data_IF_149681424832
#
_entry.id   IF_149681424832
#
_cell.length_a   1.000
_cell.length_b   1.000
_cell.length_c   1.000
_cell.angle_alpha   90.00
_cell.angle_beta   90.00
_cell.angle_gamma   90.00
#
_symmetry.space_group_name_H-M   'P 1'
#
loop_
_entity.id
_entity.type
_entity.pdbx_description
1 polymer ?
#
# COMPACT_ATOMS: atom_id res chain seq x y z
N UNK A 1 1.51 -27.83 18.11
CA UNK A 1 1.47 -26.41 18.91
C UNK A 1 0.04 -26.04 18.97
N UNK A 2 -0.93 -25.74 20.23
CA UNK A 2 -1.97 -25.08 20.20
C UNK A 2 -1.80 -23.69 19.96
N UNK A 3 -3.12 -23.18 19.32
CA UNK A 3 -3.10 -21.80 19.50
C UNK A 3 -3.12 -20.67 21.08
N UNK A 4 -3.42 -21.23 21.87
CA UNK A 4 -3.19 -20.83 22.81
C UNK A 4 -1.92 -20.74 23.64
N UNK A 5 -0.91 -21.44 23.54
CA UNK A 5 0.40 -21.70 24.09
C UNK A 5 1.34 -20.76 23.09
N UNK A 6 1.10 -20.64 21.70
CA UNK A 6 1.63 -19.24 20.95
C UNK A 6 1.00 -18.09 21.21
N UNK A 7 -0.01 -18.04 22.09
CA UNK A 7 -0.24 -16.65 22.32
C UNK A 7 0.07 -16.29 23.44
N UNK A 8 0.15 -17.37 24.73
CA UNK A 8 0.99 -17.47 25.88
C UNK A 8 2.45 -17.06 25.81
N UNK A 9 2.99 -17.33 25.05
CA UNK A 9 4.40 -17.68 24.60
C UNK A 9 5.13 -16.64 24.07
N UNK A 10 4.04 -15.49 23.11
CA UNK A 10 4.39 -14.31 22.65
C UNK A 10 4.10 -13.12 24.18
N UNK A 11 2.96 -13.50 24.73
CA UNK A 11 2.86 -12.37 25.34
C UNK A 11 3.69 -12.27 26.67
N UNK A 12 4.64 -13.63 26.86
CA UNK A 12 5.72 -13.62 27.67
C UNK A 12 6.87 -12.71 27.35
N UNK A 13 7.19 -13.19 25.60
CA UNK A 13 8.27 -12.76 24.95
C UNK A 13 7.97 -10.96 25.02
N UNK A 14 7.18 -10.38 24.89
CA UNK A 14 6.56 -9.10 24.45
C UNK A 14 6.54 -8.00 25.99
N UNK A 15 6.62 -8.98 27.31
CA UNK A 15 6.94 -8.45 28.43
C UNK A 15 8.50 -8.24 28.71
N UNK A 16 9.28 -9.24 28.08
CA UNK A 16 10.69 -9.36 28.60
C UNK A 16 11.26 -8.12 27.35
N UNK A 17 11.04 -7.60 26.22
CA UNK A 17 10.82 -6.99 25.24
C UNK A 17 10.63 -4.96 25.95
N UNK A 18 9.38 -5.23 26.58
CA UNK A 18 9.31 -3.78 27.17
C UNK A 18 10.50 -3.63 28.42
N UNK A 19 11.34 -4.58 29.22
CA UNK A 19 12.04 -4.28 29.91
C UNK A 19 13.53 -3.85 29.17
N UNK A 20 13.18 -4.34 27.81
CA UNK A 20 14.73 -3.58 27.08
C UNK A 20 14.88 -2.24 27.12
N UNK A 21 13.79 -1.38 26.93
CA UNK A 21 13.72 -0.07 26.51
C UNK A 21 14.10 0.76 28.15
N UNK A 22 14.32 -0.52 29.46
CA UNK A 22 14.55 0.47 30.83
C UNK A 22 16.10 -0.11 30.93
N UNK A 23 16.77 -0.99 30.03
CA UNK A 23 18.29 -1.70 30.44
C UNK A 23 18.99 -1.16 30.10
N UNK A 24 20.22 -1.12 30.50
CA UNK A 24 21.72 -0.50 30.24
C UNK A 24 21.47 -0.30 28.93
N UNK A 25 21.44 -0.82 27.99
CA UNK A 25 21.29 -1.05 26.10
C UNK A 25 20.79 0.13 25.81
N UNK A 26 19.66 0.49 26.56
CA UNK A 26 18.75 1.70 26.24
C UNK A 26 18.60 2.84 26.89
N UNK A 27 19.79 2.94 27.71
CA UNK A 27 20.25 4.00 28.29
C UNK A 27 21.23 5.45 27.90
N UNK A 28 21.72 4.84 25.96
CA UNK A 28 21.96 5.43 25.20
C UNK A 28 21.45 5.98 24.19
N UNK A 29 21.79 7.77 23.92
CA UNK A 29 20.89 7.97 22.14
C UNK A 29 21.40 6.50 21.47
N UNK A 30 21.77 6.36 21.03
CA UNK A 30 22.54 5.28 19.83
C UNK A 30 22.25 3.90 20.26
N UNK A 31 21.90 3.34 21.09
CA UNK A 31 21.37 2.10 22.11
C UNK A 31 19.74 2.19 21.83
N UNK A 32 18.85 3.21 21.87
CA UNK A 32 17.97 3.13 21.83
C UNK A 32 16.96 3.31 20.36
N UNK A 33 18.26 3.91 19.61
CA UNK A 33 17.56 3.84 17.92
C UNK A 33 18.06 2.51 17.18
N UNK A 34 19.13 1.76 17.63
CA UNK A 34 19.51 0.47 17.40
C UNK A 34 18.16 -0.20 17.93
N UNK A 35 17.68 -0.20 19.00
CA UNK A 35 16.55 -0.87 19.11
C UNK A 35 14.85 -0.80 18.41
N UNK A 36 14.90 0.57 18.73
CA UNK A 36 13.88 0.61 17.90
C UNK A 36 14.07 0.54 16.50
N UNK A 37 15.05 0.60 15.36
CA UNK A 37 15.17 0.33 14.21
C UNK A 37 15.05 -1.51 14.10
N UNK A 38 15.22 -2.16 15.27
CA UNK A 38 14.97 -3.36 15.18
C UNK A 38 13.75 -3.76 15.99
N UNK A 39 13.16 -2.99 16.49
CA UNK A 39 11.87 -3.65 16.70
C UNK A 39 10.89 -3.50 15.51
N UNK A 40 10.93 -2.40 14.38
CA UNK A 40 10.49 -1.70 13.50
C UNK A 40 11.26 -2.98 12.57
N UNK A 41 11.65 -2.95 12.00
CA UNK A 41 12.77 -4.28 10.85
C UNK A 41 12.16 -5.46 11.61
N UNK A 42 12.27 -6.23 12.42
CA UNK A 42 11.59 -6.93 12.85
C UNK A 42 9.58 -7.00 12.86
N UNK A 43 8.98 -6.24 12.78
CA UNK A 43 7.42 -5.77 12.60
C UNK A 43 7.01 -6.08 13.71
N UNK A 44 7.70 -5.46 14.96
CA UNK A 44 7.51 -6.04 15.96
C UNK A 44 6.76 -4.01 16.89
N UNK A 45 7.08 -3.47 16.22
CA UNK A 45 6.72 -2.07 16.48
C UNK A 45 4.94 -1.46 17.11
N UNK A 46 4.29 -2.61 16.28
CA UNK A 46 3.15 -2.12 16.85
C UNK A 46 2.39 -3.08 18.11
N UNK A 47 3.05 -3.64 18.68
CA UNK A 47 3.34 -4.10 20.06
C UNK A 47 3.68 -3.20 21.38
N UNK A 48 4.71 -2.35 20.69
CA UNK A 48 5.50 -0.98 21.79
C UNK A 48 5.55 0.88 21.50
N UNK A 49 4.24 0.77 20.56
CA UNK A 49 4.02 2.31 20.43
C UNK A 49 4.14 3.03 21.00
N UNK A 50 3.69 3.28 22.30
CA UNK A 50 3.89 4.03 23.27
C UNK A 50 5.38 3.92 23.76
N UNK A 51 6.30 3.13 23.90
CA UNK A 51 7.43 2.55 24.43
C UNK A 51 8.17 3.66 23.21
N UNK A 52 8.33 3.23 21.72
CA UNK A 52 8.83 3.97 21.15
C UNK A 52 8.51 5.62 20.49
N UNK A 53 7.57 5.53 20.76
CA UNK A 53 6.82 7.10 20.91
C UNK A 53 7.78 7.88 21.90
N UNK A 54 8.02 7.45 23.20
CA UNK A 54 8.75 7.68 24.40
C UNK A 54 9.87 7.66 24.15
N UNK A 55 10.39 6.68 23.26
CA UNK A 55 12.24 6.74 22.78
C UNK A 55 12.44 7.52 21.93
N UNK A 56 11.45 8.11 21.02
CA UNK A 56 12.10 8.91 20.16
C UNK A 56 11.54 10.45 20.77
N UNK A 57 10.74 10.53 21.69
CA UNK A 57 10.70 11.82 22.14
C UNK A 57 12.17 12.56 22.90
N UNK A 58 12.32 11.79 23.19
CA UNK A 58 13.73 11.51 23.89
C UNK A 58 15.19 11.96 23.15
N UNK A 59 15.12 10.66 22.31
CA UNK A 59 16.04 11.29 20.95
C UNK A 59 15.80 12.25 20.18
N UNK A 60 14.61 12.97 20.09
CA UNK A 60 14.71 14.03 19.45
C UNK A 60 14.62 15.75 20.17
N UNK A 61 14.83 15.48 21.47
CA UNK A 61 15.28 16.61 23.08
C UNK A 61 16.27 16.72 23.02
N UNK A 62 17.22 15.57 22.52
CA UNK A 62 18.50 15.85 22.96
C UNK A 62 19.52 16.48 21.93
N UNK A 63 20.31 17.61 22.56
CA UNK A 63 20.45 18.88 21.76
C UNK A 63 21.86 18.36 21.10
N UNK A 64 23.03 16.68 21.85
CA UNK A 64 24.12 16.68 21.45
C UNK A 64 24.29 15.67 20.46
N UNK A 65 23.18 15.14 19.32
CA UNK A 65 23.45 14.79 17.70
C UNK A 65 24.28 15.70 17.35
N UNK A 66 24.98 14.53 17.46
CA UNK A 66 26.67 15.19 16.25
C UNK A 66 26.30 14.57 14.83
N UNK A 67 26.96 15.39 13.72
CA UNK A 67 26.55 15.14 12.72
C UNK A 67 26.32 13.85 12.22
N UNK A 68 26.89 13.55 12.70
CA UNK A 68 27.10 11.29 12.09
C UNK A 68 25.70 10.84 12.59
N UNK A 69 25.43 11.28 13.59
CA UNK A 69 24.09 10.90 14.75
C UNK A 69 23.03 11.56 14.09
N UNK A 70 22.96 12.66 13.74
CA UNK A 70 21.72 13.32 12.64
C UNK A 70 21.68 12.96 11.57
N UNK A 71 22.32 12.54 10.79
CA UNK A 71 22.09 12.06 9.28
C UNK A 71 21.81 10.21 9.54
N UNK A 72 22.04 9.67 10.96
CA UNK A 72 21.10 8.48 10.78
C UNK A 72 19.84 8.15 11.45
N UNK A 73 19.24 9.34 12.18
CA UNK A 73 18.11 9.94 12.69
C UNK A 73 16.98 10.66 11.79
N UNK A 74 17.24 10.72 10.74
CA UNK A 74 16.69 11.77 9.99
C UNK A 74 15.81 10.79 9.12
N UNK A 75 15.66 9.46 8.89
CA UNK A 75 14.86 8.60 8.83
C UNK A 75 13.85 8.28 9.71
N UNK A 76 14.30 7.59 10.72
CA UNK A 76 13.25 7.36 12.25
C UNK A 76 12.33 8.50 12.52
N UNK A 77 12.94 9.66 12.39
CA UNK A 77 12.45 11.10 13.25
C UNK A 77 10.84 11.07 11.89
N UNK A 78 11.40 11.36 10.81
CA UNK A 78 10.53 11.92 9.92
C UNK A 78 9.53 10.50 9.73
N UNK A 79 9.25 9.12 9.90
CA UNK A 79 8.75 8.03 9.73
C UNK A 79 7.61 8.06 11.43
N UNK A 80 7.98 9.08 12.20
CA UNK A 80 7.50 8.94 13.24
C UNK A 80 6.90 9.98 13.88
N UNK A 81 6.72 10.85 12.99
CA UNK A 81 5.55 12.03 12.75
C UNK A 81 6.33 13.04 13.70
N UNK A 82 7.90 12.70 13.44
CA UNK A 82 8.95 14.43 14.07
C UNK A 82 9.26 15.11 13.19
N UNK A 83 8.55 16.27 12.53
CA UNK A 83 8.87 17.18 11.84
C UNK A 83 10.24 17.51 12.10
N UNK A 84 10.84 16.97 10.95
CA UNK A 84 12.53 17.65 10.38
C UNK A 84 12.33 18.54 9.26
N UNK A 85 12.82 19.95 9.15
CA UNK A 85 12.89 20.62 8.49
C UNK A 85 13.82 19.92 7.54
N UNK A 86 14.09 20.75 6.49
CA UNK A 86 14.62 20.44 5.02
C UNK A 86 16.23 20.95 5.41
N UNK A 87 15.92 22.17 6.42
CA UNK A 87 17.41 22.97 6.76
C UNK A 87 18.35 22.11 7.54
N UNK A 88 17.56 20.54 8.13
CA UNK A 88 18.87 20.12 8.35
C UNK A 88 19.68 19.31 7.15
N UNK A 89 19.39 19.30 6.29
CA UNK A 89 20.05 18.94 5.01
C UNK A 89 20.83 19.41 5.05
N UNK A 90 21.00 21.11 4.85
CA UNK A 90 21.98 21.86 4.81
C UNK A 90 23.18 21.62 5.42
N UNK A 91 23.50 20.87 6.89
CA UNK A 91 24.18 20.39 7.53
C UNK A 91 25.22 19.46 6.98
N UNK A 92 24.54 18.72 5.75
CA UNK A 92 25.04 18.07 5.01
C UNK A 92 25.61 18.15 3.56
N UNK A 93 26.23 19.81 3.66
CA UNK A 93 26.46 20.70 2.33
C UNK A 93 27.93 20.90 2.72
N UNK A 94 28.74 21.01 1.76
CA UNK A 94 30.01 22.01 1.76
C UNK A 94 29.47 23.45 1.71
N UNK A 95 30.90 24.47 1.52
CA UNK A 95 30.78 25.29 1.26
C UNK A 95 30.25 26.10 -0.23
N UNK A 96 30.16 24.86 -1.46
CA UNK A 96 29.76 24.82 -2.55
C UNK A 96 28.41 25.02 -2.90
N UNK A 97 27.39 24.57 -1.42
CA UNK A 97 26.23 24.10 -1.75
C UNK A 97 26.14 22.54 -1.93
N UNK A 98 27.13 22.16 -2.51
CA UNK A 98 27.17 20.51 -2.80
C UNK A 98 26.78 20.06 -1.68
N UNK A 99 26.23 18.41 -1.67
CA UNK A 99 26.42 17.31 -0.30
C UNK A 99 27.76 16.82 -0.64
N UNK A 100 28.40 16.91 0.85
CA UNK A 100 29.87 16.86 1.15
C UNK A 100 30.37 15.44 0.54
N UNK A 101 31.33 15.41 0.12
CA UNK A 101 32.51 13.80 -0.45
C UNK A 101 32.73 13.21 0.99
N UNK A 102 32.68 14.22 1.98
CA UNK A 102 33.04 13.22 3.67
C UNK A 102 31.84 12.14 3.62
N UNK A 103 30.66 12.56 3.26
CA UNK A 103 29.70 11.60 3.48
C UNK A 103 29.88 10.31 2.82
N UNK A 104 30.79 10.24 1.92
CA UNK A 104 30.82 8.45 1.00
C UNK A 104 31.20 7.65 1.92
N UNK A 105 32.31 8.14 3.30
CA UNK A 105 32.41 7.39 4.39
C UNK A 105 31.91 6.14 5.27
N UNK A 106 30.65 6.84 4.67
CA UNK A 106 29.55 6.07 6.03
C UNK A 106 28.63 6.07 4.92
N UNK A 107 28.42 4.83 4.66
CA UNK A 107 27.57 4.11 3.80
C UNK A 107 26.36 4.34 4.54
N UNK A 108 26.41 4.18 5.71
CA UNK A 108 24.65 4.07 6.63
C UNK A 108 23.47 5.09 6.93
N UNK A 109 24.84 6.42 6.99
CA UNK A 109 24.66 7.89 6.69
C UNK A 109 23.71 8.14 5.89
N UNK A 110 24.64 7.86 4.61
CA UNK A 110 24.47 7.96 3.10
C UNK A 110 22.57 6.96 2.84
N UNK A 111 22.76 5.82 3.40
CA UNK A 111 21.60 4.77 3.01
C UNK A 111 20.00 5.66 3.94
N UNK A 112 20.62 6.28 4.87
CA UNK A 112 19.92 7.36 6.07
C UNK A 112 19.12 8.42 5.25
N UNK A 113 20.20 8.79 4.57
CA UNK A 113 19.86 10.35 3.59
C UNK A 113 18.63 10.08 2.44
N UNK A 114 19.59 8.87 2.00
CA UNK A 114 18.61 8.45 0.92
C UNK A 114 16.91 8.26 0.96
N UNK A 115 16.55 7.27 1.89
CA UNK A 115 15.37 6.95 2.65
C UNK A 115 14.61 8.41 3.28
N UNK A 116 15.45 9.04 4.24
CA UNK A 116 15.02 10.48 4.54
C UNK A 116 14.35 11.15 3.34
N UNK A 117 15.02 11.12 2.33
CA UNK A 117 15.09 12.06 1.38
C UNK A 117 13.54 11.92 0.24
N UNK A 118 13.06 10.27 0.60
CA UNK A 118 12.00 9.60 -0.45
C UNK A 118 10.82 10.50 0.55
N UNK A 119 11.12 10.93 1.76
CA UNK A 119 9.65 11.47 2.59
C UNK A 119 9.78 12.61 1.96
N UNK A 120 10.34 13.44 0.93
CA UNK A 120 10.00 14.74 0.63
C UNK A 120 8.58 15.07 0.47
N UNK A 121 7.92 16.42 0.59
CA UNK A 121 6.80 16.78 0.61
C UNK A 121 6.96 18.13 -1.11
N UNK A 122 5.82 18.17 -1.67
CA UNK A 122 5.58 19.47 -2.48
C UNK A 122 6.64 20.68 -2.60
N UNK A 123 7.81 21.04 -3.21
CA UNK A 123 8.30 22.08 -3.01
C UNK A 123 10.02 21.98 -2.23
N UNK A 124 10.11 20.83 -2.17
CA UNK A 124 11.26 20.62 -1.19
C UNK A 124 12.32 20.13 -2.56
N UNK A 125 12.47 20.99 -3.72
CA UNK A 125 13.58 20.37 -4.63
C UNK A 125 15.07 19.98 -4.66
N UNK A 126 15.42 20.23 -2.97
CA UNK A 126 17.04 20.27 -2.43
C UNK A 126 16.81 18.91 -2.07
N UNK A 127 16.11 17.88 -2.05
CA UNK A 127 15.66 16.36 -1.71
C UNK A 127 15.57 15.63 -2.67
N UNK A 128 15.84 15.69 -4.11
CA UNK A 128 15.74 15.24 -5.61
C UNK A 128 17.48 15.63 -5.67
N UNK A 129 18.23 16.24 -5.00
CA UNK A 129 20.05 16.57 -4.97
C UNK A 129 20.21 15.59 -4.03
N UNK A 130 19.68 15.38 -2.94
CA UNK A 130 20.26 13.97 -2.04
C UNK A 130 19.67 12.89 -2.53
N UNK A 131 18.76 12.49 -2.88
CA UNK A 131 18.52 11.33 -3.58
C UNK A 131 19.27 10.77 -4.91
N UNK A 132 19.87 11.88 -5.73
CA UNK A 132 20.52 11.46 -6.60
C UNK A 132 21.86 11.41 -6.28
N UNK A 133 22.58 12.44 -5.12
CA UNK A 133 23.97 12.12 -4.36
C UNK A 133 23.32 11.04 -3.62
N UNK A 134 23.38 10.85 -3.31
CA UNK A 134 23.09 9.44 -1.97
C UNK A 134 22.78 7.93 -3.42
N UNK A 135 21.96 7.81 -3.92
CA UNK A 135 21.78 6.98 -4.67
C UNK A 135 23.27 6.34 -6.12
N UNK A 136 24.36 7.79 -6.45
CA UNK A 136 25.39 7.24 -6.97
C UNK A 136 26.81 6.74 -6.44
N UNK A 137 26.58 6.72 -4.69
CA UNK A 137 27.06 6.69 -4.29
C UNK A 137 26.97 5.11 -3.63
N UNK A 138 25.81 5.11 -3.46
CA UNK A 138 25.56 3.86 -3.25
C UNK A 138 25.66 2.32 -4.04
N UNK A 139 25.27 2.67 -5.30
CA UNK A 139 25.06 1.60 -6.03
C UNK A 139 25.50 0.69 -6.56
N UNK A 140 27.26 0.85 -6.14
CA UNK A 140 28.09 -0.53 -6.18
C UNK A 140 27.89 -0.79 -4.81
N UNK A 141 26.74 -0.91 -4.09
CA UNK A 141 26.76 -1.78 -2.41
C UNK A 141 25.80 -3.32 -3.04
N UNK A 142 25.98 -3.83 -1.90
CA UNK A 142 24.73 -5.26 -2.13
C UNK A 142 23.67 -5.17 -1.13
N UNK A 143 23.45 -6.27 -0.80
CA UNK A 143 22.06 -7.08 -0.02
C UNK A 143 21.23 -5.53 0.21
N UNK A 144 21.15 -4.99 1.80
CA UNK A 144 19.79 -4.00 2.11
C UNK A 144 20.06 -2.76 1.56
N UNK A 145 20.99 -2.58 0.85
CA UNK A 145 21.59 -1.16 0.15
C UNK A 145 20.67 -1.24 -1.06
N UNK A 146 20.97 -2.28 -1.77
CA UNK A 146 20.59 -2.82 -3.25
C UNK A 146 18.93 -2.78 -3.28
N UNK A 147 18.41 -3.05 -2.70
CA UNK A 147 16.79 -3.45 -1.94
C UNK A 147 16.51 -2.08 -1.91
N UNK A 148 16.75 -0.99 -1.11
CA UNK A 148 16.77 0.35 -0.51
C UNK A 148 17.06 1.27 -2.16
N UNK A 149 17.77 0.67 -3.02
CA UNK A 149 17.90 1.58 -4.48
C UNK A 149 16.73 1.46 -5.43
N UNK A 150 16.47 -0.32 -5.15
CA UNK A 150 15.04 -0.35 -5.83
C UNK A 150 13.47 0.26 -5.62
N UNK A 151 13.60 0.07 -4.32
CA UNK A 151 11.94 0.72 -3.63
C UNK A 151 12.93 1.15 -2.33
N UNK A 152 12.36 2.77 -2.34
CA UNK A 152 12.98 3.31 -0.62
C UNK A 152 12.07 2.71 0.12
N UNK A 153 13.25 3.01 1.55
CA UNK A 153 12.47 2.28 2.85
C UNK A 153 11.17 2.84 3.07
N UNK A 154 10.77 4.09 2.93
CA UNK A 154 9.35 4.66 3.50
C UNK A 154 8.62 4.04 2.17
N UNK A 155 8.60 3.78 1.28
CA UNK A 155 7.89 3.37 -0.09
C UNK A 155 7.54 1.80 0.02
N UNK A 156 8.92 1.37 0.83
CA UNK A 156 8.69 -0.01 0.58
C UNK A 156 7.52 -0.80 1.86
N UNK A 157 7.67 -2.22 1.43
CA UNK A 157 6.26 -3.09 1.82
C UNK A 157 6.90 -3.23 3.43
N UNK A 158 6.68 -2.77 4.62
CA UNK A 158 6.90 -3.36 6.12
C UNK A 158 7.30 -4.51 6.08
N UNK A 159 6.36 -5.49 5.76
CA UNK A 159 6.26 -7.17 5.85
C UNK A 159 6.87 -7.98 5.19
N UNK A 160 7.36 -7.44 4.03
CA UNK A 160 8.40 -7.95 3.28
C UNK A 160 9.18 -7.52 4.03
N UNK A 161 9.66 -6.58 4.27
CA UNK A 161 10.95 -5.91 4.78
C UNK A 161 11.10 -6.85 5.93
N UNK A 162 10.35 -6.51 6.97
CA UNK A 162 10.63 -7.99 8.31
C UNK A 162 11.11 -9.60 7.56
N UNK A 163 10.47 -9.82 6.40
CA UNK A 163 10.68 -11.54 6.09
C UNK A 163 12.32 -10.95 5.29
N UNK A 164 12.28 -10.27 5.06
CA UNK A 164 14.14 -10.07 4.35
C UNK A 164 14.88 -10.20 5.54
N UNK A 165 14.79 -9.04 6.20
CA UNK A 165 15.80 -8.37 7.80
C UNK A 165 15.24 -10.03 8.91
N UNK A 166 14.11 -10.57 8.91
CA UNK A 166 14.28 -12.25 9.55
C UNK A 166 15.69 -13.10 9.33
N UNK A 167 15.87 -13.15 7.60
CA UNK A 167 17.15 -13.75 8.00
C UNK A 167 18.47 -12.89 7.73
N UNK A 168 18.49 -11.89 8.00
CA UNK A 168 19.59 -11.29 8.26
C UNK A 168 19.88 -11.23 9.46
N UNK A 169 18.95 -10.65 10.50
CA UNK A 169 18.82 -10.76 11.87
C UNK A 169 19.64 -12.03 12.29
N UNK A 170 19.00 -13.19 11.37
CA UNK A 170 19.83 -14.60 12.31
C UNK A 170 21.23 -14.89 12.11
N UNK A 171 21.64 -13.97 10.88
CA UNK A 171 23.15 -13.92 10.72
C UNK A 171 23.94 -13.18 11.18
N UNK A 172 23.96 -11.96 12.13
CA UNK A 172 24.41 -10.87 12.78
C UNK A 172 25.14 -11.80 14.00
N UNK A 173 26.27 -11.14 14.23
CA UNK A 173 26.87 -11.62 15.27
C UNK A 173 26.60 -11.96 16.41
N UNK A 174 25.61 -11.27 17.13
CA UNK A 174 24.86 -11.88 18.56
C UNK A 174 23.39 -11.00 18.12
N UNK A 175 22.56 -12.50 17.41
CA UNK A 175 20.89 -11.82 17.39
C UNK A 175 20.15 -12.04 18.80
N UNK A 176 19.35 -11.30 19.09
CA UNK A 176 18.71 -11.06 20.43
C UNK A 176 17.54 -12.07 19.93
N UNK A 177 17.17 -13.48 20.41
CA UNK A 177 17.09 -14.56 20.37
C UNK A 177 15.16 -14.19 20.87
N UNK A 178 14.68 -12.96 21.93
CA UNK A 178 14.19 -12.74 22.18
C UNK A 178 12.82 -12.16 21.40
N UNK A 179 13.37 -11.46 20.55
CA UNK A 179 12.89 -10.69 19.30
C UNK A 179 13.04 -11.67 17.72
N UNK A 180 13.87 -12.66 17.50
CA UNK A 180 13.83 -13.33 16.75
C UNK A 180 12.74 -14.29 16.60
N UNK A 181 12.88 -14.86 18.13
CA UNK A 181 11.31 -15.90 18.16
C UNK A 181 10.10 -15.13 18.26
N UNK A 182 9.39 -14.06 18.43
CA UNK A 182 8.10 -13.15 18.94
C UNK A 182 8.04 -13.07 17.18
N UNK A 183 9.29 -12.76 16.52
CA UNK A 183 8.98 -12.29 14.89
C UNK A 183 8.64 -13.42 13.87
N UNK A 184 8.19 -14.54 14.40
CA UNK A 184 8.76 -15.65 13.81
C UNK A 184 6.89 -16.47 13.44
N UNK A 185 6.43 -16.38 14.30
CA UNK A 185 5.14 -16.80 14.95
C UNK A 185 3.89 -15.73 13.76
N UNK A 186 3.14 -16.67 12.99
CA UNK A 186 1.50 -16.33 12.40
C UNK A 186 1.46 -16.67 10.73
N UNK A 187 0.24 -16.67 10.44
CA UNK A 187 -0.87 -16.74 9.74
C UNK A 187 -0.93 -17.67 8.44
N UNK A 188 -0.98 -19.55 8.65
CA UNK A 188 -1.27 -20.38 7.57
C UNK A 188 -2.75 -20.72 7.94
N UNK A 189 -3.56 -20.08 8.42
CA UNK A 189 -5.53 -20.40 8.80
C UNK A 189 -6.00 -19.88 7.85
N UNK A 190 -5.69 -18.73 7.34
CA UNK A 190 -6.52 -17.33 6.87
C UNK A 190 -6.73 -17.96 5.08
N UNK A 191 -5.33 -18.01 4.55
CA UNK A 191 -5.17 -18.41 3.40
C UNK A 191 -5.53 -20.05 3.35
N UNK A 192 -6.17 -20.87 4.03
CA UNK A 192 -6.47 -22.18 3.84
C UNK A 192 -8.18 -21.94 3.30
N UNK A 193 -8.73 -21.03 4.20
CA UNK A 193 -10.52 -21.07 4.56
C UNK A 193 -10.27 -19.79 3.65
N UNK A 194 -9.69 -19.11 3.11
CA UNK A 194 -10.39 -18.54 1.86
C UNK A 194 -9.80 -19.00 -0.01
N UNK A 195 -8.90 -20.30 0.31
CA UNK A 195 -8.62 -20.97 -0.39
C UNK A 195 -10.16 -22.08 -1.10
N UNK A 196 -10.65 -21.86 -0.09
CA UNK A 196 -12.17 -23.25 -0.24
C UNK A 196 -12.98 -22.15 -0.31
N UNK A 197 -13.30 -21.09 -0.05
CA UNK A 197 -14.28 -19.88 -0.38
C UNK A 197 -14.17 -19.87 -2.00
N UNK A 198 -12.55 -19.58 -1.92
CA UNK A 198 -12.64 -19.29 -3.38
C UNK A 198 -13.13 -20.27 -4.26
N UNK A 199 -12.31 -20.96 -4.39
CA UNK A 199 -12.61 -22.75 -5.03
C UNK A 199 -14.27 -22.77 -5.13
N UNK A 200 -15.20 -22.64 -4.10
CA UNK A 200 -16.40 -22.84 -4.08
C UNK A 200 -17.16 -21.83 -5.29
N UNK A 201 -16.49 -19.99 -5.36
CA UNK A 201 -17.20 -19.50 -5.76
C UNK A 201 -16.73 -19.58 -7.00
N UNK A 202 -15.89 -19.55 -7.75
CA UNK A 202 -14.77 -19.83 -8.89
C UNK A 202 -15.58 -21.23 -9.57
N UNK A 203 -16.21 -21.96 -9.25
CA UNK A 203 -16.62 -23.43 -9.95
C UNK A 203 -18.59 -23.12 -9.72
N UNK A 204 -18.77 -22.16 -9.11
CA UNK A 204 -20.30 -21.96 -8.76
C UNK A 204 -20.34 -21.04 -9.93
N UNK A 205 -19.84 -20.18 -10.51
CA UNK A 205 -20.08 -19.31 -11.66
C UNK A 205 -19.49 -19.80 -12.97
N UNK A 206 -19.23 -20.59 -13.00
CA UNK A 206 -18.39 -21.47 -14.69
C UNK A 206 -17.29 -20.37 -15.30
N UNK A 207 -16.55 -19.43 -13.72
CA UNK A 207 -15.56 -18.78 -14.73
C UNK A 207 -14.39 -19.26 -15.10
N UNK A 208 -14.37 -19.90 -16.29
CA UNK A 208 -13.17 -20.32 -17.39
C UNK A 208 -12.51 -19.87 -18.00
N UNK A 209 -12.72 -18.62 -17.89
CA UNK A 209 -12.03 -16.77 -18.74
C UNK A 209 -11.33 -15.96 -17.66
N UNK A 210 -11.90 -16.12 -16.36
CA UNK A 210 -11.71 -14.95 -15.53
C UNK A 210 -9.84 -15.59 -14.66
N UNK A 211 -9.52 -15.05 -13.94
CA UNK A 211 -8.08 -15.24 -13.25
C UNK A 211 -7.94 -16.08 -12.05
N UNK A 212 -7.65 -17.15 -11.66
CA UNK A 212 -7.18 -17.61 -11.01
C UNK A 212 -6.66 -17.15 -9.56
N UNK A 213 -6.80 -16.46 -8.80
CA UNK A 213 -5.70 -15.13 -7.76
C UNK A 213 -6.69 -15.33 -6.99
N UNK A 214 -6.38 -15.72 -6.23
CA UNK A 214 -6.72 -15.61 -4.54
C UNK A 214 -5.26 -15.84 -4.11
N UNK A 215 -4.74 -16.08 -4.47
CA UNK A 215 -3.38 -15.64 -3.46
C UNK A 215 -2.97 -14.33 -3.30
N UNK A 216 -3.18 -14.05 -4.74
CA UNK A 216 -2.38 -12.49 -5.03
C UNK A 216 -3.26 -11.88 -4.20
N UNK A 217 -4.39 -11.21 -4.55
CA UNK A 217 -4.98 -10.36 -3.39
C UNK A 217 -5.02 -10.72 -1.82
N UNK A 218 -4.68 -12.31 -1.56
CA UNK A 218 -4.38 -12.13 -0.16
C UNK A 218 -3.12 -11.65 0.50
N UNK A 219 -2.03 -12.23 -0.54
CA UNK A 219 -0.70 -11.58 -0.55
C UNK A 219 -0.53 -10.00 0.04
N UNK A 220 -1.87 -9.62 -0.98
CA UNK A 220 -1.57 -7.50 -1.21
C UNK A 220 -2.29 -7.60 0.70
N UNK A 221 -3.32 -8.22 0.93
CA UNK A 221 -3.85 -7.58 2.18
C UNK A 221 -3.22 -7.73 3.36
N UNK A 222 -2.28 -8.95 2.91
CA UNK A 222 -1.46 -9.62 4.03
C UNK A 222 -0.22 -9.26 4.84
N UNK A 223 0.13 -8.11 3.69
CA UNK A 223 1.26 -7.90 3.39
C UNK A 223 1.03 -5.92 3.96
N UNK A 224 -0.34 -5.30 3.40
CA UNK A 224 -0.95 -4.41 3.98
C UNK A 224 -1.43 -4.45 5.53
N UNK A 225 -1.87 -5.40 6.19
CA UNK A 225 -2.47 -5.44 6.99
C UNK A 225 -1.87 -6.47 8.36
N UNK A 226 -0.73 -6.63 8.35
CA UNK A 226 0.18 -7.76 8.85
C UNK A 226 -0.46 -8.56 10.45
N UNK A 227 -0.95 -7.37 11.09
CA UNK A 227 -0.79 -7.81 12.72
C UNK A 227 -2.28 -8.52 12.49
N UNK A 228 -1.55 -9.27 14.02
CA UNK A 228 -2.90 -10.21 14.15
C UNK A 228 -4.77 -9.82 14.03
N UNK A 229 -4.43 -8.35 15.03
CA UNK A 229 -6.25 -7.67 15.16
C UNK A 229 -6.41 -7.29 13.78
N UNK A 230 -5.98 -7.66 12.55
CA UNK A 230 -6.45 -6.74 10.97
C UNK A 230 -7.02 -8.46 10.56
N UNK A 231 -7.25 -9.46 10.73
CA UNK A 231 -7.84 -10.61 10.31
C UNK A 231 -8.91 -10.37 9.47
N UNK A 232 -9.76 -9.41 10.05
CA UNK A 232 -11.02 -9.22 9.94
C UNK A 232 -10.94 -7.90 8.38
N UNK A 233 -10.20 -7.06 8.61
CA UNK A 233 -9.89 -6.36 7.06
C UNK A 233 -8.87 -7.64 6.51
N UNK A 234 -8.34 -8.25 6.62
CA UNK A 234 -7.73 -9.42 5.14
C UNK A 234 -8.76 -10.14 4.53
N UNK A 235 -9.28 -10.77 5.64
CA UNK A 235 -10.48 -11.91 4.75
C UNK A 235 -11.47 -10.58 3.95
N UNK A 236 -11.77 -10.06 4.68
CA UNK A 236 -12.99 -9.26 4.13
C UNK A 236 -12.42 -8.28 2.96
N UNK A 237 -11.35 -7.22 2.85
CA UNK A 237 -11.05 -6.84 1.70
C UNK A 237 -10.37 -7.72 0.12
N UNK A 238 -9.77 -9.35 1.18
CA UNK A 238 -9.24 -10.15 -0.30
C UNK A 238 -10.77 -11.11 -0.82
N UNK A 239 -11.87 -11.10 -0.08
CA UNK A 239 -13.18 -11.38 -1.13
C UNK A 239 -13.50 -10.44 -1.78
N UNK A 240 -13.55 -8.91 -1.82
CA UNK A 240 -14.02 -8.22 -1.89
C UNK A 240 -13.21 -7.74 -3.15
N UNK A 241 -11.98 -8.06 -3.15
CA UNK A 241 -11.11 -7.81 -4.14
C UNK A 241 -11.34 -8.89 -5.34
N UNK A 242 -11.55 -10.39 -4.82
CA UNK A 242 -11.45 -11.20 -5.33
C UNK A 242 -12.92 -11.11 -6.12
N UNK A 243 -14.06 -10.11 -5.74
CA UNK A 243 -15.54 -9.76 -6.41
C UNK A 243 -14.88 -8.55 -7.42
N UNK A 244 -14.57 -8.10 -7.25
CA UNK A 244 -14.06 -6.81 -8.28
C UNK A 244 -13.05 -7.52 -9.70
N UNK A 245 -12.28 -8.13 -9.11
CA UNK A 245 -11.42 -8.73 -10.08
C UNK A 245 -12.21 -9.88 -11.23
N UNK A 246 -13.10 -10.35 -10.65
CA UNK A 246 -14.20 -10.72 -11.67
C UNK A 246 -15.61 -10.08 -12.34
N UNK A 247 -15.84 -8.74 -11.41
CA UNK A 247 -16.23 -8.11 -12.14
C UNK A 247 -15.61 -7.54 -13.65
N UNK A 248 -14.10 -7.33 -13.26
CA UNK A 248 -13.07 -6.71 -14.28
C UNK A 248 -12.84 -7.31 -15.29
N UNK A 249 -12.49 -8.83 -14.58
CA UNK A 249 -12.55 -9.94 -16.00
C UNK A 249 -13.79 -10.18 -17.02
N UNK A 250 -14.81 -9.80 -16.50
CA UNK A 250 -15.71 -10.20 -17.26
C UNK A 250 -16.34 -9.26 -18.37
N UNK A 251 -16.24 -7.40 -18.08
CA UNK A 251 -16.03 -6.06 -18.69
C UNK A 251 -14.83 -6.36 -19.57
N UNK A 252 -13.79 -7.02 -19.10
CA UNK A 252 -12.92 -6.95 -19.93
C UNK A 252 -12.16 -7.81 -21.28
N UNK A 253 -13.15 -9.41 -20.75
CA UNK A 253 -12.72 -10.36 -21.46
C UNK A 253 -13.50 -11.36 -22.02
N UNK A 254 -15.02 -10.92 -21.77
CA UNK A 254 -15.99 -12.06 -22.03
C UNK A 254 -17.33 -11.43 -22.54
N UNK A 255 -17.69 -10.06 -21.75
CA UNK A 255 -19.13 -9.73 -21.93
C UNK A 255 -18.89 -8.84 -23.09
N UNK A 256 -20.06 -9.03 -23.87
CA UNK A 256 -20.44 -8.20 -25.03
C UNK A 256 -20.86 -6.97 -24.28
N UNK A 257 -20.56 -5.20 -25.41
CA UNK A 257 -21.48 -4.47 -25.01
C UNK A 257 -22.82 -4.50 -24.62
N UNK A 258 -22.95 -4.96 -25.15
CA UNK A 258 -24.83 -5.36 -24.62
C UNK A 258 -24.75 -5.91 -23.54
N UNK A 259 -23.97 -6.88 -23.04
CA UNK A 259 -24.11 -7.83 -21.77
C UNK A 259 -23.84 -6.80 -20.85
N UNK A 260 -22.59 -6.07 -20.92
CA UNK A 260 -22.00 -5.09 -19.63
C UNK A 260 -22.65 -4.03 -19.53
N UNK A 261 -23.95 -3.64 -20.72
CA UNK A 261 -24.52 -2.73 -20.38
C UNK A 261 -25.82 -3.17 -19.72
N UNK A 262 -26.19 -4.58 -19.44
CA UNK A 262 -27.61 -5.28 -18.44
C UNK A 262 -26.62 -5.79 -17.00
N UNK A 263 -25.53 -6.18 -17.85
CA UNK A 263 -24.61 -5.86 -16.26
C UNK A 263 -24.61 -4.80 -15.12
N UNK A 264 -24.10 -3.83 -15.99
CA UNK A 264 -24.24 -2.20 -14.68
C UNK A 264 -26.05 -2.10 -14.48
N UNK A 265 -26.93 -2.20 -15.13
CA UNK A 265 -28.30 -2.27 -15.42
C UNK A 265 -28.72 -3.06 -13.67
N UNK A 266 -28.48 -4.31 -13.94
CA UNK A 266 -28.53 -5.60 -12.56
C UNK A 266 -27.77 -4.78 -11.51
N UNK A 267 -26.53 -4.27 -11.45
CA UNK A 267 -25.38 -4.01 -10.31
C UNK A 267 -26.52 -2.60 -9.40
N UNK A 268 -27.21 -1.92 -11.01
CA UNK A 268 -27.18 -0.48 -9.89
C UNK A 268 -28.30 -0.54 -9.37
N UNK A 269 -29.40 -1.66 -9.85
CA UNK A 269 -30.54 -1.91 -8.93
C UNK A 269 -30.42 -3.08 -7.52
N UNK A 270 -29.84 -3.75 -7.57
CA UNK A 270 -28.63 -4.35 -6.58
C UNK A 270 -29.76 -5.39 -6.19
N UNK A 271 -30.38 -6.10 -7.14
CA UNK A 271 -31.58 -6.85 -6.45
C UNK A 271 -31.64 -8.67 -7.02
N UNK A 272 -32.25 -9.62 -6.59
CA UNK A 272 -31.72 -10.99 -7.10
C UNK A 272 -32.71 -10.83 -7.99
N UNK A 273 -34.06 -10.39 -7.85
CA UNK A 273 -35.42 -10.43 -8.98
C UNK A 273 -35.04 -9.73 -10.41
N UNK A 274 -34.26 -8.95 -10.27
CA UNK A 274 -33.75 -8.33 -11.68
C UNK A 274 -32.44 -9.20 -12.26
N UNK A 275 -31.96 -10.13 -11.59
CA UNK A 275 -30.89 -10.76 -12.12
C UNK A 275 -31.58 -12.07 -13.17
N UNK A 276 -32.73 -12.28 -13.38
CA UNK A 276 -33.21 -13.56 -14.06
C UNK A 276 -32.87 -12.95 -15.51
N UNK A 277 -33.15 -11.50 -16.35
CA UNK A 277 -33.26 -11.37 -17.71
C UNK A 277 -31.34 -11.23 -18.32
N UNK A 278 -30.21 -11.69 -17.21
CA UNK A 278 -28.79 -11.99 -17.55
C UNK A 278 -28.91 -12.94 -18.20
N UNK A 279 -27.73 -13.31 -19.01
CA UNK A 279 -26.79 -14.67 -19.09
C UNK A 279 -26.79 -15.64 -18.05
N UNK A 280 -26.75 -16.49 -18.36
CA UNK A 280 -26.24 -17.67 -17.26
C UNK A 280 -25.80 -17.47 -15.81
N UNK A 281 -23.92 -17.06 -17.41
CA UNK A 281 -22.61 -16.93 -16.36
C UNK A 281 -23.40 -15.86 -15.54
N UNK A 282 -23.48 -14.36 -16.16
CA UNK A 282 -23.49 -12.91 -15.42
C UNK A 282 -24.56 -12.80 -14.37
N UNK A 283 -26.09 -14.22 -14.45
CA UNK A 283 -26.55 -14.06 -13.18
C UNK A 283 -25.98 -14.69 -12.71
N UNK A 284 -24.96 -16.06 -12.48
CA UNK A 284 -24.30 -16.42 -11.18
C UNK A 284 -23.67 -15.75 -10.44
N UNK A 285 -22.82 -15.21 -11.34
CA UNK A 285 -21.72 -13.83 -11.35
C UNK A 285 -22.42 -12.98 -10.23
N UNK A 286 -23.30 -12.64 -10.41
CA UNK A 286 -24.43 -11.41 -9.70
C UNK A 286 -25.22 -12.06 -8.48
N UNK A 287 -26.16 -12.79 -8.50
CA UNK A 287 -25.99 -13.78 -7.39
C UNK A 287 -25.01 -14.02 -6.51
N UNK A 288 -24.07 -14.44 -7.10
CA UNK A 288 -22.75 -14.54 -5.79
C UNK A 288 -22.13 -13.22 -5.00
N UNK A 289 -22.10 -12.55 -5.93
CA UNK A 289 -21.97 -10.62 -5.34
C UNK A 289 -23.18 -10.41 -4.40
N UNK A 290 -23.85 -10.44 -4.49
CA UNK A 290 -24.76 -10.24 -3.49
C UNK A 290 -25.28 -10.95 -2.18
N UNK A 291 -25.19 -12.31 -2.79
CA UNK A 291 -24.85 -13.17 -1.30
C UNK A 291 -23.69 -13.02 -0.86
N UNK A 292 -22.15 -12.38 -0.86
CA UNK A 292 -21.28 -12.65 -0.59
C UNK A 292 -21.24 -11.06 0.33
N UNK A 293 -21.83 -9.94 -0.49
CA UNK A 293 -22.12 -8.60 0.60
C UNK A 293 -22.94 -9.20 1.61
N UNK A 294 -24.11 -9.69 1.39
CA UNK A 294 -24.91 -10.43 2.53
C UNK A 294 -24.13 -10.71 3.61
N UNK A 295 -23.45 -11.93 3.31
CA UNK A 295 -22.79 -12.73 4.11
C UNK A 295 -21.56 -11.29 5.08
N UNK A 296 -20.86 -10.89 4.10
CA UNK A 296 -19.81 -9.57 4.88
C UNK A 296 -21.18 -9.13 5.81
N UNK A 297 -22.34 -8.49 5.29
CA UNK A 297 -23.17 -7.51 6.34
C UNK A 297 -23.56 -7.77 7.69
N UNK A 298 -23.60 -9.58 7.61
CA UNK A 298 -24.11 -10.63 8.26
C UNK A 298 -23.18 -10.63 9.61
N UNK A 299 -21.83 -10.79 9.49
CA UNK A 299 -21.16 -10.66 10.34
C UNK A 299 -20.51 -9.01 11.11
N UNK A 300 -21.04 -8.16 10.53
CA UNK A 300 -21.01 -6.98 10.98
C UNK A 300 -21.78 -6.49 12.21
N UNK A 301 -21.13 -5.46 13.48
CA UNK A 301 -21.60 -5.35 14.40
C UNK A 301 -23.30 -4.50 14.12
N UNK A 302 -24.24 -4.16 15.25
CA UNK A 302 -25.71 -3.70 14.75
C UNK A 302 -25.31 -2.12 14.16
N UNK A 303 -23.99 -1.47 14.85
CA UNK A 303 -23.94 0.21 14.93
C UNK A 303 -22.57 0.02 13.76
N UNK A 304 -22.09 -0.99 12.77
CA UNK A 304 -21.33 -0.28 11.84
C UNK A 304 -22.56 -1.06 10.37
N UNK A 305 -23.92 -1.95 10.59
CA UNK A 305 -24.11 -1.89 9.40
C UNK A 305 -24.06 -0.63 8.31
N UNK A 306 -24.64 0.57 8.66
CA UNK A 306 -24.89 1.64 8.05
C UNK A 306 -23.56 1.98 7.07
N UNK A 307 -22.40 1.41 7.36
CA UNK A 307 -21.52 1.55 6.18
C UNK A 307 -21.64 0.37 5.39
N UNK A 308 -22.39 -0.68 5.16
CA UNK A 308 -22.45 -1.22 3.93
C UNK A 308 -23.29 -0.29 2.73
N UNK A 309 -24.51 0.24 3.24
CA UNK A 309 -24.85 1.54 2.25
C UNK A 309 -23.95 2.02 1.53
N UNK A 310 -22.81 2.89 2.05
CA UNK A 310 -21.79 3.25 1.54
C UNK A 310 -20.96 2.65 0.50
N UNK A 311 -20.68 1.09 0.78
CA UNK A 311 -19.92 0.25 0.41
C UNK A 311 -20.58 -0.61 -0.81
N UNK A 312 -21.79 -0.87 -0.86
CA UNK A 312 -22.60 -0.99 -1.93
C UNK A 312 -22.44 0.03 -2.96
N UNK A 313 -22.63 1.20 -2.65
CA UNK A 313 -22.85 2.45 -3.50
C UNK A 313 -21.56 2.55 -4.24
N UNK A 314 -20.44 2.13 -3.52
CA UNK A 314 -18.82 2.27 -4.53
C UNK A 314 -19.02 0.83 -5.60
N UNK A 315 -19.21 -0.13 -4.46
CA UNK A 315 -19.76 -1.06 -5.88
C UNK A 315 -20.45 -0.76 -7.09
N UNK A 316 -21.65 -0.87 -6.91
CA UNK A 316 -22.54 0.41 -8.11
C UNK A 316 -21.41 1.09 -8.75
N UNK A 317 -20.68 1.77 -8.11
CA UNK A 317 -20.07 2.62 -8.99
C UNK A 317 -18.98 2.27 -9.62
N UNK A 318 -17.97 1.29 -9.38
CA UNK A 318 -17.24 0.51 -10.07
C UNK A 318 -17.84 -0.47 -11.39
N UNK A 319 -19.06 -0.77 -11.20
CA UNK A 319 -19.47 -0.76 -12.55
C UNK A 319 -19.53 -0.52 -13.72
N UNK A 320 -19.79 1.37 -13.04
CA UNK A 320 -19.92 2.29 -14.10
C UNK A 320 -18.95 2.37 -14.83
N UNK A 321 -17.84 2.43 -13.62
CA UNK A 321 -16.41 2.79 -14.82
C UNK A 321 -15.88 2.11 -15.13
N UNK A 322 -16.14 0.38 -15.47
CA UNK A 322 -15.77 -0.70 -16.38
C UNK A 322 -16.46 -0.42 -18.04
N UNK A 323 -17.86 -0.67 -17.44
CA UNK A 323 -18.32 0.45 -18.13
C UNK A 323 -18.03 1.29 -19.53
N UNK A 324 -17.11 2.51 -18.94
CA UNK A 324 -17.30 3.62 -19.37
C UNK A 324 -15.99 3.25 -20.21
N UNK A 325 -15.07 2.29 -19.67
CA UNK A 325 -13.86 1.62 -19.83
C UNK A 325 -13.73 1.25 -21.40
N UNK A 326 -15.04 0.56 -21.18
CA UNK A 326 -15.31 -0.94 -22.01
C UNK A 326 -16.12 -0.33 -23.42
N UNK A 327 -16.88 1.58 -22.99
CA UNK A 327 -17.45 2.29 -24.53
C UNK A 327 -16.23 2.67 -24.75
N UNK A 328 -15.03 3.49 -24.27
CA UNK A 328 -13.63 3.81 -24.67
C UNK A 328 -13.27 2.94 -25.68
N UNK A 329 -13.39 1.75 -25.38
CA UNK A 329 -12.45 0.02 -26.80
C UNK A 329 -13.40 0.72 -27.52
N UNK A 330 -14.36 -0.04 -27.43
CA UNK A 330 -16.03 -0.26 -28.50
C UNK A 330 -15.64 0.62 -29.54
N UNK A 331 -15.66 1.83 -29.16
CA UNK A 331 -15.73 3.30 -29.75
C UNK A 331 -14.49 3.78 -30.82
N UNK A 332 -13.42 3.03 -30.04
CA UNK A 332 -11.70 3.25 -30.14
C UNK A 332 -11.96 4.77 -30.29
N UNK A 333 -12.22 5.26 -28.91
CA UNK A 333 -12.35 6.32 -28.55
C UNK A 333 -10.74 6.59 -27.95
N UNK A 334 -9.90 7.26 -27.74
CA UNK A 334 -9.18 7.87 -27.03
C UNK A 334 -9.06 8.91 -26.13
N UNK A 335 -9.85 9.16 -24.57
CA UNK A 335 -10.22 10.42 -24.31
C UNK A 335 -8.75 11.36 -24.14
N UNK A 336 -9.22 12.39 -23.09
CA UNK A 336 -8.27 13.39 -23.01
C UNK A 336 -7.18 12.81 -21.80
N UNK A 337 -6.67 13.18 -21.65
CA UNK A 337 -5.36 12.59 -20.63
C UNK A 337 -5.89 12.60 -19.31
N UNK A 338 -6.48 13.70 -18.77
CA UNK A 338 -7.13 14.14 -17.52
C UNK A 338 -8.64 13.58 -17.35
N UNK A 339 -9.30 13.44 -18.55
CA UNK A 339 -10.70 12.59 -18.40
C UNK A 339 -10.42 10.92 -18.60
N UNK A 340 -9.64 10.30 -18.63
CA UNK A 340 -9.08 9.14 -18.61
C UNK A 340 -9.11 9.15 -17.55
N UNK A 341 -7.81 9.47 -16.27
CA UNK A 341 -7.02 9.60 -15.29
C UNK A 341 -8.60 9.84 -14.46
N UNK A 342 -9.31 10.46 -14.39
CA UNK A 342 -10.49 10.79 -13.65
C UNK A 342 -11.21 9.13 -13.14
N UNK A 343 -11.94 9.23 -14.78
CA UNK A 343 -12.21 7.35 -14.47
C UNK A 343 -11.63 6.38 -14.36
N UNK A 344 -9.76 5.84 -14.67
CA UNK A 344 -9.08 5.16 -14.54
C UNK A 344 -8.27 5.12 -13.30
N UNK A 345 -8.67 5.88 -12.55
CA UNK A 345 -8.20 5.70 -11.36
C UNK A 345 -9.04 5.47 -10.33
N UNK A 346 -10.31 5.53 -10.64
CA UNK A 346 -11.79 4.72 -9.69
C UNK A 346 -11.74 3.43 -10.01
N UNK A 347 -11.97 2.80 -11.69
CA UNK A 347 -12.10 1.86 -12.01
C UNK A 347 -10.65 0.93 -11.17
N UNK A 348 -9.11 1.54 -11.40
CA UNK A 348 -8.46 0.27 -10.00
C UNK A 348 -9.22 -0.66 -8.95
N UNK A 349 -10.09 -0.12 -8.48
CA UNK A 349 -10.93 -0.75 -7.70
C UNK A 349 -9.97 0.09 -6.19
N UNK A 350 -8.88 0.61 -6.44
CA UNK A 350 -8.08 0.86 -5.33
C UNK A 350 -8.57 2.33 -4.02
N UNK A 351 -9.16 2.85 -4.39
CA UNK A 351 -10.43 3.62 -3.98
C UNK A 351 -11.31 2.94 -2.95
N UNK A 352 -11.68 2.23 -3.75
CA UNK A 352 -12.68 1.16 -2.96
C UNK A 352 -12.34 0.19 -1.57
N UNK A 353 -11.30 -0.32 -2.63
CA UNK A 353 -10.73 -1.70 -1.15
C UNK A 353 -10.35 -1.00 -0.39
N UNK A 354 -9.89 0.51 0.00
CA UNK A 354 -9.14 1.17 1.01
C UNK A 354 -10.38 1.11 1.83
N UNK A 355 -11.42 1.97 1.26
CA UNK A 355 -12.48 2.16 2.07
C UNK A 355 -13.63 1.04 2.44
N UNK A 356 -13.37 -0.21 1.64
CA UNK A 356 -13.45 -1.87 2.40
C UNK A 356 -12.71 -2.07 3.57
N UNK A 357 -11.58 -2.09 3.48
CA UNK A 357 -10.62 -1.57 4.38
C UNK A 357 -11.32 -0.96 6.26
N UNK A 358 -11.62 0.19 5.66
CA UNK A 358 -11.83 0.91 6.43
C UNK A 358 -13.13 0.31 7.59
N UNK A 359 -14.10 -0.14 6.52
CA UNK A 359 -15.49 -0.63 7.04
C UNK A 359 -15.05 -1.85 7.87
N UNK A 360 -14.25 -2.81 7.18
CA UNK A 360 -13.41 -4.04 8.16
C UNK A 360 -13.09 -3.99 9.52
N UNK A 361 -12.60 -2.18 9.58
CA UNK A 361 -11.45 -2.01 10.82
C UNK A 361 -12.33 -1.95 11.91
N UNK A 362 -14.09 -1.95 11.96
CA UNK A 362 -14.43 -1.91 13.22
C UNK A 362 -14.38 -0.69 13.81
N UNK A 363 -14.50 -0.34 15.36
CA UNK A 363 -14.66 0.95 16.26
C UNK A 363 -13.19 1.51 16.27
N UNK A 364 -11.98 0.94 15.66
CA UNK A 364 -10.41 1.46 15.11
C UNK A 364 -10.78 2.85 14.45
N UNK A 365 -11.56 2.93 13.59
CA UNK A 365 -12.10 3.83 12.28
C UNK A 365 -13.32 4.52 13.08
N UNK A 366 -12.93 5.88 13.24
CA UNK A 366 -14.12 6.74 13.76
C UNK A 366 -14.99 7.35 12.81
N UNK A 367 -16.22 7.34 12.83
CA UNK A 367 -17.15 8.24 11.62
C UNK A 367 -16.10 8.92 10.56
N UNK A 368 -15.81 9.93 11.31
CA UNK A 368 -15.72 11.10 10.85
C UNK A 368 -14.13 10.57 9.45
N UNK A 369 -13.51 9.95 10.06
CA UNK A 369 -11.96 8.77 8.98
C UNK A 369 -12.90 8.57 8.08
N UNK A 370 -14.09 7.58 8.25
CA UNK A 370 -15.26 7.33 7.45
C UNK A 370 -15.78 7.71 6.19
N UNK A 371 -15.96 8.93 6.96
CA UNK A 371 -16.76 10.21 5.80
C UNK A 371 -15.51 11.01 4.93
N UNK A 372 -14.54 11.22 5.64
CA UNK A 372 -12.87 11.45 5.32
C UNK A 372 -12.63 10.71 3.91
N UNK A 373 -12.45 9.49 4.13
CA UNK A 373 -12.00 8.34 2.84
C UNK A 373 -13.16 8.29 1.98
N UNK A 374 -14.55 8.69 2.47
CA UNK A 374 -15.53 8.48 1.27
C UNK A 374 -15.44 9.70 0.29
N UNK A 375 -14.95 10.56 0.57
CA UNK A 375 -15.14 11.97 0.10
C UNK A 375 -14.14 11.69 -1.52
N UNK A 376 -13.04 10.79 -1.36
CA UNK A 376 -11.64 11.06 -2.36
C UNK A 376 -11.17 11.67 -1.68
N UNK A 377 -10.49 12.28 -0.60
CA UNK A 377 -9.44 13.46 -0.34
C UNK A 377 -7.87 13.20 -1.46
N UNK A 378 -7.36 14.19 -1.40
CA UNK A 378 -6.23 14.22 -2.56
C UNK A 378 -4.90 12.78 -2.24
N UNK A 379 -5.03 12.42 -0.69
CA UNK A 379 -4.13 11.46 -0.05
C UNK A 379 -4.66 9.85 -0.94
N UNK A 380 -5.86 9.54 -1.21
CA UNK A 380 -6.53 8.82 -1.82
C UNK A 380 -6.56 8.71 -3.26
N UNK A 381 -6.84 9.84 -3.85
CA UNK A 381 -6.69 10.66 -5.14
C UNK A 381 -5.32 9.31 -5.81
N UNK A 382 -4.18 10.63 -4.66
CA UNK A 382 -2.74 10.39 -4.92
C UNK A 382 -2.23 8.42 -5.28
N UNK A 383 -2.67 8.04 -4.01
CA UNK A 383 -2.80 6.39 -4.04
C UNK A 383 -3.54 6.20 -5.17
N UNK A 384 -4.31 6.23 -5.77
CA UNK A 384 -5.17 5.76 -6.79
C UNK A 384 -4.54 6.34 -8.35
N UNK A 385 -3.67 7.61 -8.34
CA UNK A 385 -3.04 7.71 -9.54
C UNK A 385 -1.94 6.98 -9.31
N UNK A 386 -0.89 7.02 -8.35
CA UNK A 386 0.32 6.33 -8.59
C UNK A 386 0.01 4.57 -8.95
N UNK A 387 -0.71 4.34 -8.00
CA UNK A 387 -1.45 2.46 -8.66
C UNK A 387 -1.41 3.03 -10.24
N UNK A 388 -2.55 3.22 -10.80
CA UNK A 388 -2.98 3.30 -12.05
C UNK A 388 -1.70 3.73 -13.01
N UNK A 389 -0.77 4.78 -12.57
CA UNK A 389 0.23 4.96 -13.77
C UNK A 389 1.46 4.24 -13.33
N UNK A 390 1.59 3.06 -12.80
CA UNK A 390 2.53 2.24 -12.20
C UNK A 390 2.13 0.96 -13.01
N UNK A 391 0.36 0.78 -13.21
CA UNK A 391 0.16 -0.42 -14.31
C UNK A 391 0.16 -0.07 -15.68
N UNK A 392 0.03 1.45 -16.05
CA UNK A 392 -0.24 1.82 -17.33
C UNK A 392 1.68 1.58 -17.88
N UNK A 393 2.03 2.11 -16.86
CA UNK A 393 3.86 2.10 -17.50
C UNK A 393 4.01 0.62 -17.25
N UNK A 394 4.03 -0.28 -16.63
CA UNK A 394 4.28 -1.80 -16.94
C UNK A 394 3.59 -2.13 -18.05
N UNK A 395 2.19 -2.41 -18.12
CA UNK A 395 1.47 -2.69 -19.47
C UNK A 395 2.21 -1.91 -20.81
N UNK A 396 2.39 -0.80 -20.68
CA UNK A 396 2.84 -0.26 -21.71
C UNK A 396 4.36 -0.95 -22.37
N UNK A 397 5.38 -1.03 -20.92
CA UNK A 397 6.37 -1.97 -21.49
C UNK A 397 6.31 -3.04 -21.88
N UNK A 398 5.18 -3.95 -21.17
CA UNK A 398 5.13 -5.05 -21.92
C UNK A 398 4.56 -5.57 -22.94
N UNK A 399 4.73 -4.33 -23.73
CA UNK A 399 3.52 -4.44 -25.15
C UNK A 399 2.15 -5.04 -24.83
N UNK A 400 1.47 -3.89 -24.31
CA UNK A 400 0.20 -4.18 -24.12
C UNK A 400 -0.44 -4.73 -25.12
N UNK A 401 -2.14 -5.53 -25.04
CA UNK A 401 -2.46 -5.97 -25.94
C UNK A 401 -3.61 -5.00 -26.56
N UNK A 402 -3.18 -4.97 -27.87
CA UNK A 402 -3.72 -3.91 -28.70
C UNK A 402 -5.33 -3.73 -29.16
N UNK A 403 -6.09 -4.78 -28.00
CA UNK A 403 -7.25 -5.08 -27.70
C UNK A 403 -7.86 -4.46 -26.49
N UNK A 404 -7.34 -3.38 -25.79
CA UNK A 404 -7.31 -2.94 -24.49
C UNK A 404 -7.64 -1.70 -24.48
N UNK A 405 -8.17 -0.67 -23.81
CA UNK A 405 -8.65 0.66 -23.58
C UNK A 405 -7.44 1.33 -23.79
N UNK A 406 -7.60 2.78 -24.14
CA UNK A 406 -5.93 3.65 -24.42
C UNK A 406 -5.08 3.76 -22.22
N UNK A 407 -4.13 3.17 -22.82
CA UNK A 407 -3.32 3.43 -21.27
C UNK A 407 -3.34 5.12 -20.96
N UNK A 408 -3.14 5.39 -19.56
CA UNK A 408 -2.66 6.67 -19.45
C UNK A 408 -1.51 7.21 -20.49
N UNK A 409 -0.92 6.31 -20.55
CA UNK A 409 0.80 6.65 -21.38
C UNK A 409 0.07 7.34 -23.11
N UNK A 410 -0.76 6.41 -23.77
CA UNK A 410 -1.00 6.40 -24.89
C UNK A 410 -2.01 7.90 -25.12
N UNK A 411 -3.07 8.13 -23.71
CA UNK A 411 -3.58 9.39 -23.76
C UNK A 411 -2.75 10.12 -23.95
N UNK A 412 -1.68 10.36 -22.76
CA UNK A 412 -0.42 11.72 -22.48
C UNK A 412 -0.11 11.76 -24.41
N UNK A 413 0.54 10.65 -24.79
CA UNK A 413 1.23 10.73 -25.82
C UNK A 413 0.16 11.55 -27.11
N UNK A 414 -1.22 10.95 -27.30
CA UNK A 414 -1.93 11.68 -28.02
C UNK A 414 -2.33 12.98 -27.68
N UNK A 415 -2.77 13.63 -26.46
CA UNK A 415 -2.84 15.04 -25.94
C UNK A 415 -1.63 15.74 -26.18
N UNK A 416 -0.46 15.05 -25.73
CA UNK A 416 0.53 16.07 -25.82
C UNK A 416 1.23 15.70 -27.28
N UNK A 417 1.51 14.93 -28.13
CA UNK A 417 1.76 14.70 -29.34
C UNK A 417 3.01 14.29 -28.44
N UNK A 418 3.23 13.57 -27.89
CA UNK A 418 4.91 12.57 -27.20
C UNK A 418 4.86 11.76 -27.96
N UNK A 419 6.97 11.31 -27.88
CA UNK A 419 6.66 9.93 -28.30
C UNK A 419 6.56 8.79 -26.17
N UNK A 420 6.38 7.69 -26.55
CA UNK A 420 6.49 6.94 -25.54
C UNK A 420 7.17 6.86 -24.88
N UNK A 421 8.79 7.34 -24.57
CA UNK A 421 9.71 7.85 -23.92
C UNK A 421 9.58 8.67 -23.09
N UNK A 422 8.93 9.90 -23.70
CA UNK A 422 8.76 11.28 -22.94
C UNK A 422 7.94 10.61 -21.89
N UNK A 423 6.47 10.12 -22.59
CA UNK A 423 5.46 10.12 -22.01
C UNK A 423 4.91 9.13 -20.65
N UNK A 424 6.33 7.66 -20.94
CA UNK A 424 6.59 7.00 -19.79
C UNK A 424 7.35 8.17 -18.63
N UNK A 425 8.63 8.81 -19.33
CA UNK A 425 9.08 9.75 -18.20
C UNK A 425 8.44 10.94 -17.56
N UNK A 426 7.07 11.22 -18.10
CA UNK A 426 6.30 12.35 -17.87
C UNK A 426 5.43 11.82 -16.46
N UNK A 427 4.88 10.70 -17.03
CA UNK A 427 4.18 9.87 -15.94
C UNK A 427 4.71 9.22 -14.75
N UNK A 428 5.80 8.93 -14.92
CA UNK A 428 6.76 8.23 -13.72
C UNK A 428 6.90 9.47 -13.32
N UNK A 429 7.29 10.77 -13.73
CA UNK A 429 7.35 12.36 -12.74
C UNK A 429 5.84 12.52 -11.83
N UNK A 430 4.71 12.26 -12.33
CA UNK A 430 3.76 12.10 -12.13
C UNK A 430 3.56 11.01 -10.82
N UNK A 431 4.01 9.84 -10.94
CA UNK A 431 3.83 9.29 -9.71
C UNK A 431 4.90 9.54 -8.37
N UNK A 432 6.51 10.25 -8.84
CA UNK A 432 6.76 10.80 -7.68
C UNK A 432 6.41 11.83 -6.87
N UNK A 433 5.14 13.57 -7.97
CA UNK A 433 4.46 14.36 -7.16
C UNK A 433 3.02 13.50 -6.35
N UNK A 434 2.72 12.06 -7.31
CA UNK A 434 1.70 11.89 -6.18
C UNK A 434 2.37 11.24 -4.84
N UNK A 435 3.20 10.45 -4.32
CA UNK A 435 4.26 10.45 -3.10
C UNK A 435 4.43 11.41 -2.68
N UNK A 436 5.16 12.48 -2.92
CA UNK A 436 5.11 14.10 -2.43
C UNK A 436 3.52 14.18 -1.50
N UNK A 437 2.59 14.41 -2.62
CA UNK A 437 1.66 14.48 -2.10
C UNK A 437 0.68 13.80 -0.94
N UNK A 438 1.07 12.47 -1.12
CA UNK A 438 0.69 11.71 0.25
C UNK A 438 1.30 12.11 1.19
N UNK A 439 2.86 11.97 1.48
CA UNK A 439 4.01 12.60 2.74
C UNK A 439 2.91 13.91 2.96
N UNK A 440 2.93 14.82 2.40
CA UNK A 440 2.49 16.02 3.11
C UNK A 440 1.11 16.16 3.68
N UNK A 441 0.22 15.34 3.01
CA UNK A 441 -1.40 15.19 3.38
C UNK A 441 -1.27 14.20 4.72
N UNK A 442 -0.41 13.24 4.79
CA UNK A 442 -0.17 11.98 5.88
C UNK A 442 0.72 13.15 6.68
N UNK A 443 1.66 13.83 7.11
CA UNK A 443 2.27 14.89 7.77
C UNK A 443 1.08 16.26 8.34
N UNK A 444 0.46 16.14 7.74
CA UNK A 444 -0.73 17.52 7.99
C UNK A 444 -2.25 16.86 8.67
N UNK A 445 -2.29 15.64 8.78
CA UNK A 445 -3.11 14.58 9.16
C UNK A 445 -3.87 15.05 10.66
N UNK A 446 -4.90 14.81 10.89
CA UNK A 446 -5.58 15.78 12.28
C UNK A 446 -5.67 13.91 12.64
N UNK A 447 -5.53 13.97 13.97
CA UNK A 447 -5.30 12.21 14.55
C UNK A 447 -6.19 11.56 14.51
N UNK A 448 -7.71 12.27 14.71
CA UNK A 448 -9.03 11.35 14.67
C UNK A 448 -9.29 11.00 13.07
N UNK A 449 -8.48 11.04 12.34
CA UNK A 449 -7.81 10.74 10.64
C UNK A 449 -6.89 9.99 10.49
N UNK A 450 -6.26 10.07 10.94
CA UNK A 450 -4.46 9.12 11.29
C UNK A 450 -4.42 7.97 11.14
N UNK A 451 -5.30 6.80 12.07
CA UNK A 451 -5.44 5.77 11.76
C UNK A 451 -6.25 5.15 10.49
N UNK A 452 -7.16 5.83 10.00
CA UNK A 452 -7.35 5.34 8.05
C UNK A 452 -6.40 6.08 7.02
N UNK A 453 -5.37 7.28 7.45
CA UNK A 453 -4.63 6.94 6.80
C UNK A 453 -3.73 6.77 6.49
N UNK A 454 -2.51 6.05 7.57
CA UNK A 454 -1.95 5.08 8.04
C UNK A 454 -2.30 3.35 7.46
N UNK A 455 -3.28 2.85 7.09
CA UNK A 455 -3.86 2.11 6.47
C UNK A 455 -3.61 2.27 5.11
N UNK A 456 -4.27 3.65 4.70
CA UNK A 456 -3.82 3.98 3.07
C UNK A 456 -2.48 3.70 2.41
N UNK A 457 -1.71 4.43 3.56
CA UNK A 457 -0.19 4.44 3.47
C UNK A 457 0.03 2.49 3.14
N UNK A 458 -0.09 1.82 4.05
CA UNK A 458 0.24 0.70 3.39
C UNK A 458 -0.15 -0.06 2.91
N UNK A 459 -1.39 0.43 2.09
CA UNK A 459 -1.77 -0.33 1.12
C UNK A 459 -1.08 0.28 0.12
N UNK A 460 -1.21 1.76 -0.04
CA UNK A 460 -0.01 2.38 -1.08
C UNK A 460 1.21 2.05 -1.53
N UNK A 461 2.15 1.74 -0.40
CA UNK A 461 3.53 1.04 -0.46
C UNK A 461 3.36 -0.57 -1.40
N UNK A 462 1.93 -1.24 -0.94
CA UNK A 462 2.47 -2.64 -1.90
C UNK A 462 2.17 -2.53 -3.53
N UNK A 463 1.61 -0.94 -3.72
CA UNK A 463 1.80 -1.11 -5.92
C UNK A 463 2.69 -1.13 -6.24
N UNK A 464 3.83 -0.31 -5.63
CA UNK A 464 5.63 -0.58 -5.97
C UNK A 464 5.61 -1.90 -6.03
N UNK A 465 5.22 -2.58 -5.39
CA UNK A 465 5.86 -4.10 -5.58
C UNK A 465 5.44 -4.78 -6.68
N UNK A 466 3.92 -4.92 -6.45
CA UNK A 466 3.32 -5.00 -7.70
C UNK A 466 3.94 -4.93 -9.10
N UNK A 467 4.08 -3.64 -9.41
CA UNK A 467 4.78 -3.16 -10.60
C UNK A 467 6.38 -2.97 -10.70
N UNK A 468 6.97 -3.54 -10.22
CA UNK A 468 8.38 -3.53 -9.72
C UNK A 468 9.34 -3.88 -10.91
N UNK A 469 9.97 -3.01 -11.89
CA UNK A 469 10.31 -3.41 -12.91
C UNK A 469 9.43 -3.95 -14.37
N UNK A 470 8.29 -2.65 -14.22
CA UNK A 470 7.25 -2.83 -15.04
C UNK A 470 6.31 -4.59 -15.21
N UNK A 471 6.80 -4.83 -13.97
CA UNK A 471 5.64 -5.83 -14.03
C UNK A 471 4.18 -5.85 -13.56
N UNK A 472 3.30 -6.93 -13.57
CA UNK A 472 2.16 -6.95 -13.21
C UNK A 472 1.61 -8.28 -12.68
N UNK A 473 1.89 -7.85 -10.87
CA UNK A 473 1.98 -8.51 -10.36
C UNK A 473 0.04 -8.80 -9.60
N UNK A 474 -0.80 -8.81 -10.42
CA UNK A 474 -1.92 -8.79 -10.06
C UNK A 474 -2.50 -10.29 -11.37
#
# INVERSE_FOLDING_TARGET
MSEEWMRERADELKGKVRQMFGADRATSVAGMVILVDQLERLGLDNHFREEIKEALSRIHSDEELDDAGMSSNLHPLRQHDFWVSTDVFDLFRDETGSFSEDLISDPRGLLSLYNAAHMAVPGEAILDEAIAFARRHLEAAIGQVSRALEIPRPRFMRRLETMHYIIEYEQEEAPDATLLELAKSLHLMELRNLSLWWRDLYRSVGLTYARDRIVEPYFYNFSAFHEEENSRIRITVTKVFSLIGLLDDTYDVRATMEECQMLDEAMQRWNESVVSFLPEYLRALSIKTLSNFKEIEDTMEPFEKYRMAYIIKQYKSQSKYYLQETKWFNENQVPGFNDHVEVTLMSTGAPFLFFVALMAAGQVVTKEAFEWAFSVPDMVRASAEMGRFLNDIASYKRRKNMKDVASTVECYMKEHGATGEEAVAAIGTMVEQAWRRINKAYMEMDRAVEPAARLLLDMTRMLEIYYLHGRDGL
#
